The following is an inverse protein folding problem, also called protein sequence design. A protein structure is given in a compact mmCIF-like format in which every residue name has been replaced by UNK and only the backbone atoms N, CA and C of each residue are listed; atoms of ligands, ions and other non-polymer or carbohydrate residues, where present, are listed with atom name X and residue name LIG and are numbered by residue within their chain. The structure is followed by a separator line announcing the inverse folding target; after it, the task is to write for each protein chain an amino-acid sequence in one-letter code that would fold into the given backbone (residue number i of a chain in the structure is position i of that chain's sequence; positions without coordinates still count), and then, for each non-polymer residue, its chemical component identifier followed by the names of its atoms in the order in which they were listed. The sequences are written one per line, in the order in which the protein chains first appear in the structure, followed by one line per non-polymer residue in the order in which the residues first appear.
data_IF_254053668974
#
_entry.id   IF_254053668974
#
_cell.length_a   1.000
_cell.length_b   1.000
_cell.length_c   1.000
_cell.angle_alpha   90.00
_cell.angle_beta   90.00
_cell.angle_gamma   90.00
#
_symmetry.space_group_name_H-M   'P 1'
#
loop_
_entity.id
_entity.type
_entity.pdbx_description
1 polymer ?
#
# COMPACT_ATOMS: atom_id res chain seq x y z
N UNK A 1 -27.72 -21.01 -15.54
CA UNK A 1 -27.16 -20.44 -14.49
C UNK A 1 -26.19 -19.43 -14.22
N UNK A 2 -26.84 -18.30 -14.66
CA UNK A 2 -25.84 -16.85 -14.96
C UNK A 2 -24.81 -16.76 -13.66
N UNK A 3 -23.98 -16.27 -14.17
CA UNK A 3 -22.59 -16.19 -13.15
C UNK A 3 -22.82 -15.03 -11.95
N UNK A 4 -23.18 -15.57 -10.58
CA UNK A 4 -23.14 -14.97 -9.57
C UNK A 4 -21.95 -13.85 -8.90
N UNK A 5 -20.81 -14.41 -9.56
CA UNK A 5 -19.62 -13.72 -9.63
C UNK A 5 -19.44 -12.52 -9.90
N UNK A 6 -19.60 -12.60 -11.44
CA UNK A 6 -19.61 -11.70 -12.42
C UNK A 6 -20.58 -10.29 -12.24
N UNK A 7 -21.77 -10.24 -11.39
CA UNK A 7 -22.61 -9.73 -10.91
C UNK A 7 -22.23 -9.37 -10.09
N UNK A 8 -21.27 -9.73 -8.67
CA UNK A 8 -20.82 -9.18 -7.74
C UNK A 8 -19.69 -8.11 -8.03
N UNK A 9 -19.13 -8.65 -9.25
CA UNK A 9 -17.61 -7.88 -9.82
C UNK A 9 -18.32 -6.75 -10.06
N UNK A 10 -19.25 -6.96 -10.86
CA UNK A 10 -19.84 -5.69 -12.06
C UNK A 10 -20.45 -4.70 -10.70
N UNK A 11 -20.88 -5.54 -9.75
CA UNK A 11 -21.62 -4.14 -8.65
C UNK A 11 -21.07 -3.40 -7.91
N UNK A 12 -19.57 -4.24 -7.14
CA UNK A 12 -18.38 -3.53 -6.88
C UNK A 12 -18.34 -2.75 -7.84
N UNK A 13 -17.38 -2.77 -9.13
CA UNK A 13 -16.86 -2.10 -10.20
C UNK A 13 -18.19 -0.72 -10.47
N UNK A 14 -19.23 -0.75 -10.95
CA UNK A 14 -20.11 0.04 -10.14
C UNK A 14 -19.65 1.22 -9.70
N UNK A 15 -18.91 1.39 -8.15
CA UNK A 15 -19.20 2.64 -7.84
C UNK A 15 -17.50 2.58 -7.98
N UNK A 16 -16.59 2.03 -8.68
CA UNK A 16 -15.82 2.66 -8.78
C UNK A 16 -15.95 3.29 -10.40
N UNK A 17 -16.11 4.66 -10.43
CA UNK A 17 -16.66 5.34 -11.87
C UNK A 17 -15.51 4.84 -13.29
N UNK A 18 -15.99 4.23 -14.06
CA UNK A 18 -15.63 3.69 -15.81
C UNK A 18 -14.65 5.30 -15.65
N UNK A 19 -13.40 5.49 -15.48
CA UNK A 19 -12.23 5.73 -16.48
C UNK A 19 -11.51 4.41 -17.00
N UNK A 20 -10.74 4.87 -18.32
CA UNK A 20 -10.09 3.77 -19.34
C UNK A 20 -8.48 3.94 -18.69
N UNK A 21 -8.24 3.60 -17.47
CA UNK A 21 -6.90 3.58 -16.62
C UNK A 21 -7.21 2.89 -15.59
N UNK A 22 -8.25 2.24 -14.89
CA UNK A 22 -7.86 1.19 -13.42
C UNK A 22 -7.22 0.13 -13.90
N UNK A 23 -6.53 0.22 -12.70
CA UNK A 23 -5.36 -1.21 -12.03
C UNK A 23 -6.52 -2.12 -11.50
N UNK A 24 -6.88 -3.23 -12.92
CA UNK A 24 -8.18 -3.79 -11.86
C UNK A 24 -7.97 -5.18 -11.39
N UNK A 25 -8.06 -4.78 -9.94
CA UNK A 25 -7.67 -6.22 -9.07
C UNK A 25 -8.50 -6.43 -7.70
N UNK A 26 -8.88 -7.52 -7.35
CA UNK A 26 -9.06 -7.87 -6.31
C UNK A 26 -8.58 -7.64 -5.25
N UNK A 27 -8.02 -6.93 -4.35
CA UNK A 27 -7.51 -6.55 -3.32
C UNK A 27 -7.08 -7.58 -2.14
N UNK A 28 -8.68 -7.92 -1.78
CA UNK A 28 -8.81 -8.43 -1.03
C UNK A 28 -8.36 -10.41 -1.24
N UNK A 29 -8.56 -10.46 -2.59
CA UNK A 29 -7.82 -11.46 -2.67
C UNK A 29 -6.10 -11.77 -2.88
N UNK A 30 -5.82 -11.04 -3.54
CA UNK A 30 -4.35 -10.53 -2.98
C UNK A 30 -3.96 -10.85 -1.78
N UNK A 31 -4.65 -10.10 -1.07
CA UNK A 31 -4.09 -10.29 0.75
C UNK A 31 -4.52 -11.85 0.89
N UNK A 32 -5.58 -12.54 0.29
CA UNK A 32 -5.41 -14.01 0.85
C UNK A 32 -4.29 -14.83 0.15
N UNK A 33 -4.11 -14.51 -1.02
CA UNK A 33 -3.09 -14.73 -2.05
C UNK A 33 -1.82 -14.64 -0.99
N UNK A 34 -1.65 -13.45 -0.99
CA UNK A 34 -0.40 -13.67 0.20
C UNK A 34 -0.29 -14.16 1.43
N UNK A 35 -1.36 -14.23 1.80
CA UNK A 35 -1.05 -15.20 3.16
C UNK A 35 -0.70 -16.40 3.24
N UNK A 36 -1.37 -16.69 2.04
CA UNK A 36 -0.98 -18.64 1.72
C UNK A 36 -0.06 -18.78 1.37
N UNK A 37 0.76 -17.77 0.69
CA UNK A 37 2.24 -17.72 0.31
C UNK A 37 2.71 -17.83 1.49
N UNK A 38 2.78 -16.82 2.17
CA UNK A 38 3.45 -16.08 3.48
C UNK A 38 3.37 -17.63 4.56
N UNK A 39 2.25 -18.01 4.65
CA UNK A 39 1.58 -19.26 5.48
C UNK A 39 1.49 -18.24 6.88
N UNK A 40 0.74 -17.15 6.88
CA UNK A 40 0.78 -16.62 8.10
C UNK A 40 -0.99 -16.45 8.33
N UNK A 41 -1.05 -16.28 9.63
CA UNK A 41 -2.62 -16.20 10.19
C UNK A 41 -2.93 -14.39 10.00
N UNK A 42 -4.34 -14.24 9.63
CA UNK A 42 -5.40 -13.04 9.65
C UNK A 42 -4.96 -11.57 10.71
N UNK A 43 -4.38 -12.62 12.07
CA UNK A 43 -3.77 -11.46 13.02
C UNK A 43 -3.47 -10.52 12.54
N UNK A 44 -2.53 -10.31 12.33
CA UNK A 44 -1.39 -8.80 12.00
C UNK A 44 -1.08 -8.65 9.91
N UNK A 45 -1.07 -7.88 10.16
CA UNK A 45 -0.87 -6.56 8.67
C UNK A 45 -0.37 -7.22 7.86
N UNK A 46 -0.70 -7.31 6.61
CA UNK A 46 -0.21 -7.61 4.98
C UNK A 46 0.06 -6.45 4.31
N UNK A 47 -0.06 -5.87 3.20
CA UNK A 47 -0.32 -4.74 2.66
C UNK A 47 0.43 -5.96 1.11
N UNK A 48 -0.64 -5.68 0.20
CA UNK A 48 -0.32 -5.28 -1.23
C UNK A 48 -0.06 -4.63 -2.17
N UNK A 49 0.28 -3.96 -3.20
CA UNK A 49 0.46 -2.98 -3.71
C UNK A 49 0.40 -3.68 -5.18
N UNK A 50 -0.43 -2.72 -6.62
CA UNK A 50 -0.40 -2.91 -7.69
C UNK A 50 -0.78 -1.62 -8.41
N UNK A 51 0.16 -1.84 -9.97
CA UNK A 51 0.52 -0.38 -10.92
C UNK A 51 -0.24 -0.23 -11.91
N UNK A 52 -0.33 0.57 -12.05
CA UNK A 52 -0.24 1.06 -14.36
C UNK A 52 0.97 1.62 -14.45
N UNK A 53 2.37 2.38 -13.97
CA UNK A 53 3.47 2.62 -14.22
C UNK A 53 3.89 1.71 -14.98
N UNK A 54 4.65 2.32 -16.37
CA UNK A 54 5.02 1.58 -17.10
C UNK A 54 6.38 0.99 -17.24
N UNK A 55 6.21 -0.29 -17.49
CA UNK A 55 7.49 -1.27 -16.93
C UNK A 55 6.96 -2.34 -15.56
N UNK A 56 5.65 -1.85 -15.00
CA UNK A 56 5.86 -2.71 -13.68
C UNK A 56 4.23 -3.06 -14.54
N UNK A 57 3.61 -3.35 -15.19
CA UNK A 57 2.13 -3.58 -15.10
C UNK A 57 2.31 -5.16 -14.62
N UNK A 58 1.44 -5.48 -13.89
CA UNK A 58 1.23 -6.94 -13.62
C UNK A 58 2.37 -7.66 -12.48
N UNK A 59 2.89 -6.64 -11.95
CA UNK A 59 4.09 -6.81 -10.64
C UNK A 59 2.79 -6.76 -9.82
N UNK A 60 2.87 -7.42 -8.42
CA UNK A 60 2.93 -7.63 -7.22
C UNK A 60 3.60 -7.12 -6.03
N UNK A 61 3.29 -6.08 -5.42
CA UNK A 61 4.23 -5.72 -4.47
C UNK A 61 3.92 -6.12 -2.87
N UNK A 62 4.91 -7.06 -2.27
CA UNK A 62 4.15 -7.17 -1.22
C UNK A 62 4.95 -6.90 0.14
N UNK A 63 4.20 -6.82 1.48
CA UNK A 63 5.09 -5.86 2.65
C UNK A 63 4.26 -6.60 3.87
N UNK A 64 4.64 -6.70 4.90
CA UNK A 64 4.51 -7.84 6.02
C UNK A 64 4.72 -6.73 7.44
N UNK A 65 4.11 -6.38 8.22
CA UNK A 65 4.75 -6.32 9.80
C UNK A 65 5.85 -7.15 9.71
N UNK A 66 6.56 -6.42 11.31
CA UNK A 66 7.29 -7.10 11.89
C UNK A 66 7.23 -8.81 12.26
N UNK A 67 6.05 -8.50 12.94
CA UNK A 67 5.27 -10.02 13.24
C UNK A 67 5.16 -10.82 11.83
N UNK A 68 4.11 -10.46 11.32
CA UNK A 68 4.36 -11.00 9.65
C UNK A 68 5.30 -11.42 9.54
N UNK A 69 6.31 -10.83 8.80
CA UNK A 69 8.44 -11.00 8.36
C UNK A 69 8.77 -12.33 9.62
N UNK A 70 8.44 -11.99 10.65
CA UNK A 70 8.56 -13.05 11.83
C UNK A 70 8.15 -14.58 11.62
N UNK A 71 7.03 -14.41 11.49
CA UNK A 71 6.05 -15.71 11.25
C UNK A 71 6.68 -16.70 10.05
N UNK A 72 6.34 -15.78 8.93
CA UNK A 72 6.54 -15.71 7.49
C UNK A 72 8.19 -16.36 7.30
N UNK A 73 9.23 -16.48 8.39
CA UNK A 73 10.16 -16.69 8.32
C UNK A 73 11.54 -15.89 7.21
N UNK A 74 10.53 -14.34 7.25
CA UNK A 74 11.58 -13.59 6.52
C UNK A 74 12.28 -12.71 7.48
N UNK A 75 13.23 -12.14 6.66
CA UNK A 75 14.52 -11.59 7.60
C UNK A 75 13.45 -10.17 7.96
N UNK A 76 13.91 -9.22 9.06
CA UNK A 76 13.45 -7.91 9.78
C UNK A 76 13.26 -7.24 8.29
N UNK A 77 12.88 -6.12 8.38
CA UNK A 77 12.72 -5.50 7.08
C UNK A 77 14.10 -4.40 7.18
N UNK A 78 14.67 -4.17 8.12
CA UNK A 78 16.10 -3.71 8.39
C UNK A 78 17.16 -4.30 7.83
N UNK A 79 16.61 -5.62 7.83
CA UNK A 79 18.05 -6.82 7.27
C UNK A 79 17.56 -6.78 5.22
N UNK A 80 16.32 -7.29 5.25
CA UNK A 80 16.10 -7.16 3.99
C UNK A 80 16.13 -6.05 3.41
N UNK A 81 16.04 -4.82 3.49
CA UNK A 81 16.09 -3.63 2.94
C UNK A 81 17.17 -2.36 4.16
N UNK A 82 18.49 -2.94 3.59
CA UNK A 82 19.39 -2.11 4.93
C UNK A 82 19.43 -0.49 4.54
N UNK A 83 19.30 -0.48 3.05
CA UNK A 83 19.49 1.32 2.57
C UNK A 83 18.25 1.91 1.84
N UNK A 84 16.88 1.26 2.42
CA UNK A 84 15.96 1.69 2.25
C UNK A 84 15.61 3.46 1.87
N UNK A 85 14.85 4.17 1.20
CA UNK A 85 14.89 4.99 0.97
C UNK A 85 13.63 5.52 2.13
N UNK A 86 12.80 5.18 1.85
CA UNK A 86 11.57 5.66 2.65
C UNK A 86 11.74 4.51 4.18
N UNK A 87 11.59 5.34 5.10
CA UNK A 87 11.81 5.35 6.48
C UNK A 87 10.38 5.97 6.89
N UNK A 88 9.52 4.84 8.59
CA UNK A 88 8.83 5.94 9.29
C UNK A 88 9.07 6.84 10.06
N UNK A 89 8.80 7.94 10.18
CA UNK A 89 9.10 8.57 11.50
C UNK A 89 9.02 8.47 12.46
N UNK A 90 8.88 7.19 12.76
CA UNK A 90 8.34 6.54 13.82
C UNK A 90 9.73 6.28 15.27
N UNK A 91 10.08 6.52 16.62
CA UNK A 91 11.17 6.14 16.73
C UNK A 91 10.99 4.99 18.10
N UNK A 92 10.18 4.43 17.34
CA UNK A 92 9.89 2.72 18.58
C UNK A 92 9.88 1.86 17.61
N UNK A 93 9.92 0.31 18.12
CA UNK A 93 9.57 -0.67 16.93
C UNK A 93 8.51 -0.98 16.87
N UNK A 94 7.03 -0.44 17.61
CA UNK A 94 6.19 -0.22 17.22
C UNK A 94 5.43 0.27 16.19
N UNK A 95 6.36 1.46 15.58
CA UNK A 95 5.57 2.38 14.98
C UNK A 95 6.69 2.36 13.59
N UNK A 96 7.49 1.48 13.38
CA UNK A 96 8.41 1.52 12.45
C UNK A 96 8.17 -0.27 11.29
N UNK A 97 8.66 -0.07 10.49
CA UNK A 97 8.75 -1.15 9.63
C UNK A 97 7.69 -1.84 9.61
N UNK A 98 6.55 -0.99 8.82
CA UNK A 98 5.14 -1.94 8.60
C UNK A 98 4.76 -1.76 7.49
N UNK A 99 3.44 -2.67 7.41
CA UNK A 99 3.08 -3.48 5.86
C UNK A 99 3.78 -2.32 4.51
N UNK A 100 3.19 -1.31 5.19
CA UNK A 100 2.93 0.05 3.56
C UNK A 100 4.62 0.55 3.57
N UNK A 101 5.76 0.27 4.70
CA UNK A 101 6.98 1.08 4.24
C UNK A 101 7.51 -0.24 3.73
N UNK A 102 7.55 -1.58 3.56
CA UNK A 102 8.02 -2.38 2.70
C UNK A 102 7.17 -2.32 1.40
N UNK A 103 5.64 -2.44 1.26
CA UNK A 103 5.08 -1.99 -0.24
C UNK A 103 6.05 -0.41 -0.92
N UNK A 104 5.89 0.41 -0.11
CA UNK A 104 6.45 1.54 -0.48
C UNK A 104 7.91 1.57 -1.17
N UNK A 105 8.96 0.57 -0.81
CA UNK A 105 10.55 0.48 -0.56
C UNK A 105 10.45 -0.60 -2.00
N UNK A 106 9.89 -1.96 -1.55
CA UNK A 106 9.58 -2.82 -3.08
C UNK A 106 9.38 -2.26 -4.21
N UNK A 107 8.07 -0.91 -4.49
CA UNK A 107 7.80 0.07 -5.57
C UNK A 107 9.03 0.52 -5.86
N UNK A 108 9.79 1.17 -4.84
CA UNK A 108 11.30 2.33 -5.19
C UNK A 108 11.92 1.26 -6.09
N UNK A 109 12.29 0.34 -5.58
CA UNK A 109 13.72 -0.96 -5.94
C UNK A 109 12.92 -1.59 -7.33
N UNK A 110 11.66 -1.70 -7.60
CA UNK A 110 11.10 -1.77 -9.36
C UNK A 110 11.16 -0.63 -10.25
N UNK A 111 10.65 0.47 -9.75
CA UNK A 111 11.56 1.59 -11.17
C UNK A 111 13.03 2.00 -10.84
N UNK A 112 13.51 1.47 -9.92
CA UNK A 112 14.62 1.88 -10.49
C UNK A 112 15.40 0.35 -10.90
N UNK A 113 14.91 -0.18 -11.32
CA UNK A 113 15.31 -1.97 -12.23
C UNK A 113 15.03 -1.29 -13.81
N UNK A 114 13.61 -0.72 -13.54
CA UNK A 114 12.84 -0.42 -15.08
C UNK A 114 14.02 1.10 -15.64
N UNK A 115 14.89 1.62 -14.58
CA UNK A 115 15.45 2.89 -15.02
C UNK A 115 14.53 3.71 -15.16
N UNK A 116 13.23 4.13 -14.51
CA UNK A 116 12.78 5.17 -14.60
C UNK A 116 13.05 6.64 -13.74
N UNK A 117 13.46 7.70 -14.01
CA UNK A 117 13.73 8.25 -13.23
C UNK A 117 12.41 9.31 -12.63
N UNK A 118 11.88 9.69 -11.32
CA UNK A 118 11.38 9.82 -10.46
C UNK A 118 10.04 11.25 -11.03
N UNK A 119 10.85 12.22 -12.04
CA UNK A 119 9.69 12.67 -12.04
C UNK A 119 8.77 12.18 -13.30
N UNK A 120 9.72 11.29 -13.87
CA UNK A 120 8.54 10.69 -15.29
C UNK A 120 7.91 9.26 -14.57
N UNK A 121 7.94 8.95 -13.34
CA UNK A 121 6.70 8.25 -12.59
C UNK A 121 5.70 8.15 -12.77
N UNK A 122 4.91 8.24 -13.80
CA UNK A 122 3.47 8.70 -14.00
C UNK A 122 2.57 7.54 -13.78
N UNK A 123 1.63 7.30 -13.37
CA UNK A 123 0.13 6.77 -12.93
C UNK A 123 -0.11 6.49 -11.69
N UNK A 124 -0.39 5.51 -11.67
CA UNK A 124 -1.73 4.72 -10.21
C UNK A 124 -1.08 3.87 -9.44
N UNK A 125 -0.43 4.01 -8.23
CA UNK A 125 -0.09 2.81 -7.07
C UNK A 125 -0.73 2.70 -6.25
N UNK A 126 -1.60 1.65 -6.62
CA UNK A 126 -3.01 1.49 -5.44
C UNK A 126 -2.53 0.30 -4.59
N UNK A 127 -2.30 0.50 -3.16
CA UNK A 127 -1.80 -0.12 -2.03
C UNK A 127 -3.32 -0.64 -1.13
N UNK A 128 -3.37 -1.59 -0.88
CA UNK A 128 -4.41 -2.65 0.05
C UNK A 128 -3.66 -3.10 1.15
N UNK A 129 -4.19 -2.97 2.49
CA UNK A 129 -3.49 -3.42 3.44
C UNK A 129 -4.99 -4.08 3.94
N UNK A 130 -4.42 -5.38 5.04
CA UNK A 130 -5.33 -6.34 5.94
C UNK A 130 -6.00 -5.35 7.48
N UNK A 131 -5.61 -4.45 7.82
CA UNK A 131 -5.64 -3.92 8.59
C UNK A 131 -6.81 -3.17 8.88
N UNK A 132 -8.31 -3.40 9.90
CA UNK A 132 -9.09 -2.95 9.74
C UNK A 132 -9.39 -1.29 10.00
N UNK A 133 -8.38 -1.24 11.43
CA UNK A 133 -7.75 0.26 11.83
C UNK A 133 -7.54 1.32 11.09
N UNK A 134 -7.12 1.15 9.79
CA UNK A 134 -6.81 1.91 8.79
C UNK A 134 -5.20 2.18 9.32
N UNK A 135 -4.50 3.03 8.22
CA UNK A 135 -3.03 3.28 8.49
C UNK A 135 -3.01 4.17 9.33
N UNK A 136 -2.30 4.13 9.98
CA UNK A 136 -1.30 4.42 11.31
C UNK A 136 -1.63 5.81 10.82
N UNK A 137 -1.33 6.87 11.81
CA UNK A 137 -1.68 7.89 12.11
C UNK A 137 0.37 8.37 11.71
N UNK A 138 1.24 7.38 12.08
CA UNK A 138 2.78 7.49 11.94
C UNK A 138 3.31 7.16 10.77
N UNK A 139 2.55 6.51 9.72
CA UNK A 139 2.90 6.25 8.54
C UNK A 139 2.47 7.15 7.43
N UNK A 140 1.45 7.92 8.24
CA UNK A 140 0.05 9.17 7.38
C UNK A 140 1.01 10.54 8.28
N UNK A 141 1.88 10.36 9.03
CA UNK A 141 2.39 11.71 9.35
C UNK A 141 3.29 12.73 8.07
N UNK A 142 2.74 14.18 8.15
CA UNK A 142 3.12 15.05 7.56
C UNK A 142 2.14 15.15 6.35
N UNK A 143 1.35 14.62 6.00
CA UNK A 143 0.03 14.47 4.98
C UNK A 143 -0.97 15.76 4.94
N UNK A 144 -1.44 15.82 6.44
CA UNK A 144 -2.10 16.80 6.99
C UNK A 144 -1.66 18.43 7.35
N UNK A 145 -0.45 17.72 8.30
CA UNK A 145 0.51 18.75 8.76
C UNK A 145 1.57 18.72 8.38
N UNK A 146 2.17 19.99 7.48
CA UNK A 146 3.66 20.41 6.90
C UNK A 146 4.68 19.99 8.05
N UNK A 147 4.07 20.52 9.30
CA UNK A 147 5.12 21.13 9.94
C UNK A 147 5.40 19.67 10.80
N UNK A 148 4.99 18.62 10.94
CA UNK A 148 5.50 16.88 11.06
C UNK A 148 6.51 16.09 10.63
N UNK A 149 6.80 15.52 10.87
CA UNK A 149 7.82 14.80 9.97
C UNK A 149 7.13 14.18 8.62
N UNK A 150 7.74 13.49 7.87
CA UNK A 150 7.07 12.88 6.75
C UNK A 150 6.70 11.40 7.22
N UNK A 151 5.76 10.53 7.03
CA UNK A 151 5.88 9.21 6.97
C UNK A 151 5.84 8.92 5.96
N UNK A 152 5.83 7.15 5.77
CA UNK A 152 5.94 6.63 4.66
C UNK A 152 5.34 7.32 3.00
N UNK A 153 4.00 7.61 3.49
CA UNK A 153 3.09 7.99 2.36
C UNK A 153 3.10 8.87 1.92
N UNK A 154 4.02 10.07 2.63
CA UNK A 154 3.86 11.50 2.37
C UNK A 154 5.26 11.11 1.69
N UNK A 155 6.43 10.60 2.34
CA UNK A 155 7.66 10.44 1.47
C UNK A 155 7.50 9.55 0.14
N UNK A 156 6.92 8.89 0.18
CA UNK A 156 6.56 8.49 -1.49
C UNK A 156 6.30 9.18 -2.72
N UNK A 157 4.66 9.77 -1.94
CA UNK A 157 4.34 11.04 -2.86
C UNK A 157 5.43 12.25 -2.94
N UNK A 158 6.20 12.17 -2.31
CA UNK A 158 7.35 13.65 -2.48
C UNK A 158 7.95 12.87 -3.51
N UNK A 159 8.56 11.86 -3.28
CA UNK A 159 9.82 11.11 -4.09
C UNK A 159 8.81 11.02 -5.77
N UNK A 160 7.79 10.57 -5.21
CA UNK A 160 7.37 10.64 -7.13
C UNK A 160 6.32 11.51 -7.61
N UNK A 161 6.31 12.71 -7.86
CA UNK A 161 5.28 14.01 -7.63
C UNK A 161 3.85 13.76 -8.98
N UNK A 162 4.59 13.03 -9.78
CA UNK A 162 3.40 12.60 -10.58
C UNK A 162 2.61 11.14 -10.47
N UNK A 163 3.35 10.54 -9.59
CA UNK A 163 2.65 9.66 -8.81
C UNK A 163 1.57 9.56 -7.84
N UNK A 164 -0.06 8.85 -8.44
CA UNK A 164 -1.10 9.18 -7.47
C UNK A 164 -1.46 7.53 -6.96
N UNK A 165 -0.86 7.77 -5.52
CA UNK A 165 -0.98 6.81 -4.57
C UNK A 165 -2.96 6.64 -4.28
N UNK A 166 -3.10 5.25 -4.37
CA UNK A 166 -4.44 5.40 -3.86
C UNK A 166 -4.04 3.75 -2.68
N UNK A 167 -4.60 4.37 -1.36
CA UNK A 167 -4.15 3.48 -0.08
C UNK A 167 -5.90 3.02 0.31
N UNK A 168 -6.26 2.15 0.37
CA UNK A 168 -7.50 1.21 1.02
C UNK A 168 -6.83 0.52 2.27
N UNK A 169 -7.50 0.09 2.81
CA UNK A 169 -7.56 -1.02 4.28
C UNK A 169 -8.85 -1.99 4.06
N UNK A 170 -8.98 -2.76 4.69
CA UNK A 170 -10.23 -4.16 4.73
C UNK A 170 -10.40 -3.17 5.92
N UNK A 171 -12.19 -3.78 5.59
CA UNK A 171 -13.42 -3.54 6.63
C UNK A 171 -14.39 -4.33 7.14
N UNK A 172 -13.88 -4.52 8.85
CA UNK A 172 -14.28 -5.20 9.71
C UNK A 172 -15.29 -4.48 10.59
N UNK A 173 -16.64 -4.96 10.62
CA UNK A 173 -17.81 -4.64 11.31
C UNK A 173 -17.54 -4.50 13.03
N UNK A 174 -18.05 -3.41 13.36
CA UNK A 174 -17.72 -3.85 14.67
C UNK A 174 -16.32 -3.09 15.18
N UNK A 175 -15.38 -2.96 14.35
CA UNK A 175 -14.16 -2.37 14.77
C UNK A 175 -13.67 -0.66 14.56
N UNK A 176 -13.21 -0.45 15.66
CA UNK A 176 -13.19 1.03 16.02
C UNK A 176 -11.91 1.55 14.57
N UNK A 177 -12.20 2.49 13.96
CA UNK A 177 -10.81 3.08 13.49
C UNK A 177 -10.07 3.79 13.98
N UNK A 178 -8.28 3.55 13.84
CA UNK A 178 -7.95 4.43 14.39
C UNK A 178 -7.12 5.40 13.32
N UNK A 179 -6.61 4.71 12.13
CA UNK A 179 -6.26 5.55 11.33
C UNK A 179 -7.07 6.32 10.29
N UNK A 180 -6.62 5.94 8.77
CA UNK A 180 -7.29 6.69 7.69
C UNK A 180 -7.97 5.23 6.72
N UNK A 181 -8.86 4.71 6.55
CA UNK A 181 -9.16 3.02 6.16
C UNK A 181 -9.28 3.99 4.33
N UNK A 182 -9.73 4.46 3.87
CA UNK A 182 -9.54 5.14 2.22
C UNK A 182 -8.89 6.46 2.23
N UNK A 183 -7.44 6.66 1.15
CA UNK A 183 -7.02 7.86 0.99
C UNK A 183 -6.52 7.84 -0.87
N UNK A 184 -6.49 9.03 -1.29
CA UNK A 184 -5.55 9.16 -1.98
C UNK A 184 -4.46 10.20 -1.75
N UNK A 185 -3.05 10.23 -2.74
CA UNK A 185 -1.98 11.16 -2.19
C UNK A 185 -1.39 11.15 -3.40
N UNK A 186 -1.55 12.66 -3.66
CA UNK A 186 -0.47 13.08 -5.16
C UNK A 186 0.11 14.00 -4.54
N UNK A 187 1.66 14.44 -4.94
CA UNK A 187 3.09 14.93 -4.58
C UNK A 187 2.73 15.45 -3.19
N UNK A 188 3.05 14.40 -2.29
CA UNK A 188 3.00 14.33 -0.73
C UNK A 188 1.82 14.99 0.29
N UNK A 189 0.49 15.10 -1.09
CA UNK A 189 -0.78 15.61 -0.40
C UNK A 189 -2.02 15.45 -0.38
N UNK A 190 -2.96 15.32 0.64
CA UNK A 190 -4.43 14.78 0.17
C UNK A 190 -4.86 15.08 -1.38
N UNK A 191 -5.38 14.31 -1.94
CA UNK A 191 -6.84 14.83 -3.00
C UNK A 191 -8.10 14.32 -2.42
N UNK A 192 -9.06 14.87 -2.68
CA UNK A 192 -10.22 14.96 -3.00
C UNK A 192 -10.80 13.85 -3.74
N UNK A 193 -11.09 12.90 -3.54
CA UNK A 193 -11.86 11.97 -4.49
C UNK A 193 -13.29 12.70 -5.02
#
# INVERSE_FOLDING_TARGET
VENTRLDKLRARNAFYGTKVDDVVWDASEELSNLRRKWKVPETDTIAVGKTNVPGLEGKVFEGGSPKVRKEAGLSDLDDAFPDREIRSSGKISSATRHAEENVANDFINAIKEVGLEAENVTGTFKIHQSNPKGVCPTCLSGLGNPAKPSGVIKQLGEMFPKLRIEVTSEVVEGVKVNGRLQFIVENGKYVKN
#
